data_IF_830984209050
#
_entry.id   IF_830984209050
#
_cell.length_a   1.000
_cell.length_b   1.000
_cell.length_c   1.000
_cell.angle_alpha   90.00
_cell.angle_beta   90.00
_cell.angle_gamma   90.00
#
_symmetry.space_group_name_H-M   'P 1'
#
loop_
_entity.id
_entity.type
_entity.pdbx_description
1 polymer ?
#
# COMPACT_ATOMS: atom_id res chain seq x y z
N UNK A 1 8.38 9.73 -14.07
CA UNK A 1 7.72 8.90 -13.29
C UNK A 1 7.24 7.56 -14.26
N UNK A 2 7.79 6.50 -13.80
CA UNK A 2 7.18 5.07 -14.82
C UNK A 2 5.91 5.21 -15.21
N UNK A 3 5.75 4.86 -15.81
CA UNK A 3 4.56 4.41 -16.93
C UNK A 3 3.59 3.66 -15.94
N UNK A 4 2.34 3.16 -15.69
CA UNK A 4 1.84 1.98 -15.41
C UNK A 4 1.93 0.76 -16.43
N UNK A 5 1.96 -0.11 -15.48
CA UNK A 5 2.47 -1.23 -16.29
C UNK A 5 0.88 -1.25 -17.18
N UNK A 6 1.04 -1.82 -18.55
CA UNK A 6 0.01 -1.72 -19.45
C UNK A 6 -0.73 -2.56 -19.76
N UNK A 7 -1.56 -3.00 -18.41
CA UNK A 7 -2.63 -4.06 -18.75
C UNK A 7 -4.29 -3.75 -18.52
N UNK A 8 -4.97 -4.31 -19.18
CA UNK A 8 -6.50 -4.05 -19.69
C UNK A 8 -7.12 -3.95 -18.25
N UNK A 9 -8.17 -2.70 -17.94
CA UNK A 9 -9.12 -2.67 -17.09
C UNK A 9 -10.00 -4.10 -17.26
N UNK A 10 -10.23 -5.15 -16.23
CA UNK A 10 -11.08 -6.42 -16.19
C UNK A 10 -9.92 -7.75 -16.72
N UNK A 11 -8.68 -7.42 -16.70
CA UNK A 11 -7.61 -8.20 -16.65
C UNK A 11 -7.50 -9.39 -15.14
N UNK A 12 -7.50 -10.59 -15.41
CA UNK A 12 -6.69 -11.56 -14.39
C UNK A 12 -5.62 -10.69 -13.45
N UNK A 13 -5.44 -10.86 -12.10
CA UNK A 13 -4.81 -10.21 -11.38
C UNK A 13 -3.41 -10.89 -11.71
N UNK A 14 -3.30 -12.52 -12.34
CA UNK A 14 -1.85 -13.10 -12.58
C UNK A 14 -1.57 -12.51 -14.02
N UNK A 15 -2.21 -11.83 -14.97
CA UNK A 15 -2.08 -11.33 -16.38
C UNK A 15 -0.79 -9.67 -15.69
N UNK A 16 -1.35 -9.42 -14.76
CA UNK A 16 0.07 -8.35 -14.57
C UNK A 16 1.41 -8.70 -14.45
N UNK A 17 2.03 -7.61 -14.96
CA UNK A 17 3.71 -8.14 -15.09
C UNK A 17 4.25 -7.87 -13.60
N UNK A 18 4.89 -9.05 -13.00
CA UNK A 18 5.82 -8.53 -11.99
C UNK A 18 6.77 -7.74 -11.68
N UNK A 19 7.31 -7.32 -10.58
CA UNK A 19 6.42 -7.24 -9.34
C UNK A 19 5.43 -5.67 -9.40
N UNK A 20 4.57 -5.97 -9.27
CA UNK A 20 3.08 -4.75 -8.73
C UNK A 20 2.19 -4.90 -7.43
N UNK A 21 2.28 -3.50 -7.18
CA UNK A 21 1.18 -3.37 -5.27
C UNK A 21 0.22 -3.29 -5.83
N UNK A 22 -0.53 -4.50 -5.40
CA UNK A 22 -1.82 -4.66 -5.77
C UNK A 22 -2.32 -4.49 -4.34
N UNK A 23 -3.92 -4.39 -4.39
CA UNK A 23 -5.03 -3.38 -3.52
C UNK A 23 -6.30 -4.53 -3.97
N UNK A 24 -6.60 -5.39 -2.93
CA UNK A 24 -7.74 -6.21 -3.03
C UNK A 24 -9.27 -5.29 -2.17
N UNK A 25 -10.04 -4.83 -3.35
CA UNK A 25 -10.67 -3.98 -2.92
C UNK A 25 -12.42 -4.46 -1.90
N UNK A 26 -11.96 -5.80 -2.39
CA UNK A 26 -13.16 -6.66 -1.08
C UNK A 26 -12.58 -6.64 -0.02
N UNK A 27 -11.68 -6.82 0.18
CA UNK A 27 -10.63 -6.98 1.55
C UNK A 27 -11.07 -5.71 2.32
N UNK A 28 -10.41 -4.52 1.75
CA UNK A 28 -10.33 -3.44 1.92
C UNK A 28 -11.93 -2.71 2.09
N UNK A 29 -13.14 -3.09 1.13
CA UNK A 29 -14.29 -2.91 1.68
C UNK A 29 -14.76 -3.41 3.22
N UNK A 30 -14.50 -5.02 3.16
CA UNK A 30 -14.53 -5.47 4.33
C UNK A 30 -14.13 -5.04 5.74
N UNK A 31 -12.79 -4.33 5.29
CA UNK A 31 -11.90 -3.90 6.65
C UNK A 31 -13.28 -2.61 7.14
N UNK A 32 -13.42 -1.79 6.39
CA UNK A 32 -14.72 -0.43 6.31
C UNK A 32 -15.65 -1.25 6.86
N UNK A 33 -16.62 -2.12 6.39
CA UNK A 33 -18.17 -2.21 7.36
C UNK A 33 -17.64 -3.05 8.58
N UNK A 34 -16.39 -3.48 8.78
CA UNK A 34 -15.92 -3.74 10.50
C UNK A 34 -15.86 -2.98 11.77
N UNK A 35 -15.65 -1.80 11.35
CA UNK A 35 -15.18 -0.12 11.56
C UNK A 35 -16.79 -0.33 13.04
N UNK A 36 -16.71 -0.24 14.32
CA UNK A 36 -17.79 0.09 15.08
C UNK A 36 -17.72 1.34 15.71
N UNK A 37 -16.36 2.35 15.22
CA UNK A 37 -16.70 3.79 16.73
C UNK A 37 -15.73 4.56 15.20
N UNK A 38 -15.94 6.03 15.05
CA UNK A 38 -15.39 6.59 14.64
C UNK A 38 -14.04 6.87 14.90
N UNK A 39 -13.03 6.66 13.71
CA UNK A 39 -11.93 6.69 13.25
C UNK A 39 -11.16 7.84 12.54
N UNK A 40 -9.81 8.03 12.36
CA UNK A 40 -8.93 9.02 11.25
C UNK A 40 -8.60 8.14 10.37
N UNK A 41 -8.55 8.13 8.84
CA UNK A 41 -7.40 6.90 8.26
C UNK A 41 -6.21 7.93 7.90
N UNK A 42 -5.57 6.82 7.89
CA UNK A 42 -3.64 7.17 8.05
C UNK A 42 -3.12 7.13 6.30
N UNK A 43 -3.79 8.05 5.97
CA UNK A 43 -3.35 8.43 4.26
C UNK A 43 -2.13 8.28 3.98
N UNK A 44 -1.08 8.58 5.42
CA UNK A 44 0.54 8.61 5.16
C UNK A 44 0.62 6.97 5.01
N UNK A 45 0.42 6.03 5.10
CA UNK A 45 -0.06 4.67 4.96
C UNK A 45 0.12 4.26 3.41
N UNK A 46 -0.56 4.71 2.69
CA UNK A 46 -1.01 4.24 1.22
C UNK A 46 -0.44 5.61 -0.04
N UNK A 47 -0.56 6.45 0.75
CA UNK A 47 0.22 7.63 -0.23
C UNK A 47 -0.90 8.11 -1.39
N UNK A 48 -1.94 7.83 -1.59
CA UNK A 48 -3.00 7.45 -2.60
C UNK A 48 -4.16 7.97 -2.33
N UNK A 49 -4.62 8.88 -2.77
CA UNK A 49 -5.89 9.76 -3.19
C UNK A 49 -7.42 9.03 -3.08
N UNK A 50 -7.02 8.11 -4.44
CA UNK A 50 -8.09 7.10 -4.62
C UNK A 50 -8.53 6.01 -3.20
N UNK A 51 -7.34 5.75 -2.79
CA UNK A 51 -7.75 5.20 -1.49
C UNK A 51 -8.02 5.74 -0.19
N UNK A 52 -8.26 6.73 -0.11
CA UNK A 52 -8.42 7.80 0.91
C UNK A 52 -9.66 8.09 0.67
N UNK A 53 -10.17 8.37 -0.89
CA UNK A 53 -11.78 8.58 -1.30
C UNK A 53 -12.61 7.33 -1.14
N UNK A 54 -12.23 6.20 -1.40
CA UNK A 54 -12.71 4.87 -0.38
C UNK A 54 -13.23 4.58 0.56
N UNK A 55 -12.04 5.72 1.35
CA UNK A 55 -12.32 5.48 3.11
C UNK A 55 -13.28 6.22 3.31
N UNK A 56 -13.25 7.69 2.85
CA UNK A 56 -14.13 8.76 3.10
C UNK A 56 -15.61 8.03 2.98
N UNK A 57 -15.57 7.48 2.09
CA UNK A 57 -17.28 6.37 1.77
C UNK A 57 -18.00 6.11 2.98
N UNK A 58 -16.79 5.14 3.99
CA UNK A 58 -17.45 4.91 5.64
C UNK A 58 -18.15 6.26 6.57
N UNK A 59 -19.12 6.03 6.78
CA UNK A 59 -19.23 6.91 7.86
C UNK A 59 -18.99 7.01 8.79
N UNK A 60 -18.18 6.37 9.29
CA UNK A 60 -17.16 5.91 10.73
C UNK A 60 -15.86 6.82 10.18
N UNK A 61 -15.46 7.39 9.21
CA UNK A 61 -14.02 7.65 8.38
C UNK A 61 -14.70 9.03 8.57
N UNK A 62 -14.11 9.78 9.63
CA UNK A 62 -14.23 11.37 9.82
C UNK A 62 -12.94 12.59 9.10
N UNK A 63 -12.29 11.54 8.74
CA UNK A 63 -11.40 12.49 7.40
C UNK A 63 -10.30 11.83 7.47
N UNK A 64 -9.12 12.22 6.92
CA UNK A 64 -7.09 11.71 7.06
C UNK A 64 -6.52 12.70 7.98
N UNK A 65 -5.49 11.58 8.28
CA UNK A 65 -4.47 12.30 8.79
C UNK A 65 -3.19 12.05 8.15
N UNK A 66 -2.39 12.65 7.62
CA UNK A 66 -1.27 12.55 7.03
C UNK A 66 0.12 13.00 8.21
N UNK A 67 1.48 12.97 7.64
CA UNK A 67 2.93 13.14 8.48
C UNK A 67 3.21 14.82 8.07
N UNK A 68 2.85 14.98 6.98
CA UNK A 68 3.69 16.09 6.65
C UNK A 68 2.60 17.23 5.84
N UNK A 69 3.03 18.30 5.83
CA UNK A 69 2.84 19.45 4.62
C UNK A 69 2.48 19.19 3.27
N UNK A 70 3.78 18.72 2.40
CA UNK A 70 3.27 18.01 1.51
C UNK A 70 2.38 17.22 1.34
N UNK A 71 2.38 16.23 1.90
CA UNK A 71 1.33 15.20 2.09
C UNK A 71 -0.19 16.06 1.77
N UNK A 72 -0.36 16.71 2.55
CA UNK A 72 -1.63 17.67 2.95
C UNK A 72 -1.83 18.77 1.73
N UNK A 73 -0.89 19.02 0.96
CA UNK A 73 -0.96 19.73 -0.28
C UNK A 73 -1.75 18.52 -1.14
N UNK A 74 -1.18 17.33 -1.33
CA UNK A 74 -1.42 16.38 -2.31
C UNK A 74 -2.82 15.89 -2.25
N UNK A 75 -3.48 15.83 -1.09
CA UNK A 75 -4.45 15.06 -1.01
C UNK A 75 -6.08 16.22 -0.72
N UNK A 76 -5.10 17.26 -0.46
CA UNK A 76 -6.14 18.90 -0.48
C UNK A 76 -6.80 19.33 -1.92
N UNK A 77 -5.35 18.95 -2.57
CA UNK A 77 -5.36 19.03 -4.11
C UNK A 77 -6.57 18.00 -5.09
N UNK A 78 -6.53 16.74 -4.27
CA UNK A 78 -7.51 15.98 -4.62
C UNK A 78 -8.52 15.88 -3.89
N UNK A 79 -9.07 16.84 -3.74
CA UNK A 79 -10.39 16.94 -2.74
C UNK A 79 -10.35 15.90 -1.29
N UNK A 80 -9.69 16.00 -1.07
CA UNK A 80 -9.95 15.77 0.71
C UNK A 80 -9.97 16.47 1.75
N UNK A 81 -11.18 16.92 1.78
CA UNK A 81 -11.51 18.32 2.90
C UNK A 81 -11.04 17.78 4.06
N UNK A 82 -10.79 17.26 5.15
CA UNK A 82 -11.03 17.30 6.52
C UNK A 82 -9.31 16.62 6.78
N UNK A 83 -8.32 17.68 6.91
CA UNK A 83 -6.56 16.96 7.29
C UNK A 83 -6.31 16.87 8.43
N UNK A 84 -5.58 16.03 8.83
CA UNK A 84 -4.45 16.27 10.27
C UNK A 84 -3.62 16.25 10.10
N UNK A 85 -2.46 17.21 10.11
CA UNK A 85 -1.24 17.13 10.00
C UNK A 85 -0.62 16.39 11.32
N UNK A 86 0.10 15.36 11.50
CA UNK A 86 0.45 14.82 12.77
C UNK A 86 1.24 15.26 12.98
N UNK A 87 2.49 15.50 12.78
CA UNK A 87 3.76 15.89 12.97
C UNK A 87 3.83 17.49 13.33
N UNK A 88 4.25 18.19 14.12
CA UNK A 88 4.77 19.50 14.51
C UNK A 88 5.28 20.44 13.41
N UNK A 89 4.74 21.63 12.65
CA UNK A 89 4.80 22.51 11.70
C UNK A 89 6.37 23.31 12.29
N UNK A 90 7.69 23.01 12.61
CA UNK A 90 8.68 23.27 13.02
C UNK A 90 9.18 24.67 12.02
N UNK A 91 9.39 24.69 11.07
CA UNK A 91 9.53 25.90 10.11
C UNK A 91 8.22 26.87 9.72
N UNK A 92 9.25 28.03 9.56
CA UNK A 92 8.31 28.50 8.86
C UNK A 92 7.51 28.65 7.57
N UNK A 93 7.99 27.95 6.55
CA UNK A 93 7.97 27.53 5.48
C UNK A 93 6.64 26.56 5.68
N UNK A 94 6.98 25.33 6.65
CA UNK A 94 5.43 24.56 7.22
C UNK A 94 4.26 25.17 7.43
N UNK A 95 5.03 26.26 8.46
CA UNK A 95 3.47 26.90 8.86
C UNK A 95 2.93 27.83 7.77
N UNK A 96 3.68 28.30 7.17
CA UNK A 96 2.65 28.78 5.92
C UNK A 96 1.93 28.63 5.08
N UNK A 97 2.59 27.56 4.31
CA UNK A 97 2.23 26.57 3.30
C UNK A 97 1.10 25.37 4.32
N UNK A 98 1.04 25.19 5.32
CA UNK A 98 -0.78 24.69 6.09
C UNK A 98 -1.77 25.99 5.98
N UNK A 99 -0.96 27.11 6.66
CA UNK A 99 -2.39 28.32 6.57
C UNK A 99 -2.45 28.49 5.02
N UNK A 100 -1.87 28.13 4.27
CA UNK A 100 -2.56 28.55 2.46
C UNK A 100 -3.23 27.28 1.94
N UNK A 101 -3.45 26.28 2.87
CA UNK A 101 -4.46 25.20 2.34
C UNK A 101 -5.44 25.40 3.44
N UNK A 102 -5.92 26.55 4.09
CA UNK A 102 -6.94 26.62 4.92
C UNK A 102 -8.19 27.65 3.93
N UNK A 103 -8.08 27.75 2.68
CA UNK A 103 -8.74 27.99 1.93
C UNK A 103 -9.51 26.82 1.12
N UNK A 104 -8.67 25.84 1.04
CA UNK A 104 -9.41 24.47 -0.24
C UNK A 104 -9.90 22.87 1.36
N UNK A 105 -9.00 23.25 2.16
CA UNK A 105 -9.46 22.21 3.39
C UNK A 105 -9.36 22.66 4.66
N UNK A 106 -9.89 21.92 5.16
CA UNK A 106 -9.49 22.10 7.18
C UNK A 106 -8.51 21.23 7.19
N UNK A 107 -7.39 22.02 7.61
CA UNK A 107 -6.41 21.82 8.19
C UNK A 107 -6.22 21.73 9.65
N UNK A 108 -5.83 20.72 10.41
CA UNK A 108 -5.58 20.94 11.50
C UNK A 108 -3.96 20.02 12.04
N UNK A 109 -3.46 20.92 13.19
CA UNK A 109 -2.31 20.17 14.05
C UNK A 109 -2.26 19.14 15.18
N UNK A 110 -3.34 19.79 15.45
CA UNK A 110 -3.88 18.69 16.94
C UNK A 110 -4.35 17.67 16.79
N UNK A 111 -3.90 16.98 17.87
CA UNK A 111 -5.09 16.03 17.93
C UNK A 111 -6.45 15.82 18.66
N UNK A 112 -7.39 15.95 17.25
CA UNK A 112 -8.75 15.13 17.92
C UNK A 112 -9.38 14.12 19.65
N UNK A 113 -8.06 13.20 19.21
CA UNK A 113 -8.33 11.89 19.99
C UNK A 113 -9.26 10.87 19.50
N UNK A 114 -9.58 10.63 17.80
CA UNK A 114 -9.92 9.74 17.57
C UNK A 114 -9.38 8.75 17.45
N UNK A 115 -9.75 7.68 17.27
CA UNK A 115 -8.28 6.21 16.99
C UNK A 115 -7.96 6.31 15.35
N UNK A 116 -6.79 6.38 15.11
CA UNK A 116 -5.96 6.37 13.66
C UNK A 116 -6.21 5.10 13.27
N UNK A 117 -6.60 4.85 11.80
CA UNK A 117 -6.69 3.79 11.13
C UNK A 117 -5.69 3.58 10.34
N UNK A 118 -4.80 2.48 10.82
CA UNK A 118 -3.36 2.52 10.05
C UNK A 118 -3.53 1.50 9.45
N UNK A 119 -2.07 0.61 9.75
CA UNK A 119 -2.52 -0.42 9.12
C UNK A 119 -3.67 -1.80 9.21
N UNK A 120 -4.71 -1.71 10.40
CA UNK A 120 -5.38 -2.22 10.38
C UNK A 120 -6.52 -2.09 9.07
N UNK A 121 -6.62 -1.14 8.48
CA UNK A 121 -7.44 -0.28 7.38
C UNK A 121 -7.18 -1.22 6.18
N UNK A 122 -5.76 -2.03 5.97
CA UNK A 122 -5.32 -2.31 4.91
C UNK A 122 -5.09 -3.94 5.11
N UNK A 123 -5.09 -4.37 6.12
CA UNK A 123 -4.91 -5.61 6.77
C UNK A 123 -5.41 -6.88 6.03
N UNK A 124 -4.55 -7.62 5.37
CA UNK A 124 -4.61 -8.49 4.21
C UNK A 124 -5.28 -7.89 2.86
N UNK A 125 -5.61 -6.82 2.66
CA UNK A 125 -5.94 -6.38 1.40
C UNK A 125 -4.91 -5.84 0.53
N UNK A 126 -3.48 -5.89 1.02
CA UNK A 126 -2.08 -5.30 0.28
C UNK A 126 -1.14 -6.47 -0.11
N UNK A 127 -1.28 -6.46 -1.25
CA UNK A 127 0.43 -7.71 -1.68
C UNK A 127 1.10 -6.91 -2.65
N UNK A 128 1.93 -7.60 -2.85
CA UNK A 128 3.13 -7.52 -4.28
C UNK A 128 3.17 -8.43 -4.57
N UNK A 129 2.47 -8.29 -5.73
CA UNK A 129 3.09 -9.67 -6.79
C UNK A 129 4.62 -10.33 -7.20
N UNK A 130 4.72 -11.45 -7.39
CA UNK A 130 6.40 -11.88 -8.00
C UNK A 130 5.65 -13.47 -8.77
N UNK A 131 6.67 -13.38 -9.58
CA UNK A 131 7.46 -14.58 -10.42
C UNK A 131 8.44 -15.21 -10.40
N UNK A 132 7.95 -16.33 -10.13
CA UNK A 132 9.19 -17.26 -9.87
C UNK A 132 10.11 -17.16 -11.17
N UNK A 133 10.96 -16.60 -10.89
CA UNK A 133 12.20 -16.70 -11.98
C UNK A 133 13.04 -17.83 -12.45
N UNK A 134 13.46 -18.49 -11.12
CA UNK A 134 14.38 -19.38 -10.85
C UNK A 134 14.39 -20.61 -10.14
N UNK A 135 14.68 -21.80 -10.07
CA UNK A 135 14.37 -23.15 -9.31
C UNK A 135 15.25 -23.93 -8.73
N UNK A 136 16.26 -22.88 -8.25
CA UNK A 136 17.62 -24.10 -8.32
C UNK A 136 17.89 -24.99 -7.22
N UNK A 137 16.64 -25.34 -6.72
CA UNK A 137 16.74 -26.32 -5.57
C UNK A 137 15.09 -27.21 -5.28
N UNK A 138 14.86 -27.94 -5.39
CA UNK A 138 13.62 -28.73 -5.13
C UNK A 138 12.95 -27.63 -4.58
N UNK A 139 13.26 -27.33 -3.15
CA UNK A 139 12.34 -26.88 -2.50
C UNK A 139 12.58 -25.34 -2.00
N UNK A 140 13.35 -24.78 -2.92
CA UNK A 140 13.56 -23.24 -3.22
C UNK A 140 13.67 -22.68 -4.11
N UNK A 141 12.80 -21.41 -4.49
CA UNK A 141 12.84 -21.05 -5.73
C UNK A 141 13.27 -19.64 -5.28
N UNK A 142 13.25 -18.98 -6.58
CA UNK A 142 13.93 -17.10 -6.66
C UNK A 142 12.90 -16.45 -7.49
N UNK A 143 12.28 -15.42 -7.00
CA UNK A 143 11.05 -14.68 -7.57
C UNK A 143 11.62 -13.17 -7.74
N UNK A 144 10.93 -12.34 -8.64
CA UNK A 144 11.39 -11.18 -9.30
C UNK A 144 11.25 -9.60 -8.08
N UNK A 145 10.98 -10.14 -7.18
CA UNK A 145 10.27 -9.66 -5.85
C UNK A 145 11.17 -9.20 -4.58
N UNK A 146 12.18 -8.26 -5.04
CA UNK A 146 13.73 -8.41 -3.98
C UNK A 146 12.73 -6.86 -3.05
N UNK A 147 14.36 -6.44 -2.71
CA UNK A 147 13.91 -5.29 -1.39
C UNK A 147 13.38 -4.14 -2.15
N UNK A 148 13.66 -4.04 -2.96
CA UNK A 148 13.17 -2.97 -4.16
C UNK A 148 11.31 -2.63 -4.43
N UNK A 149 11.18 -3.58 -4.38
CA UNK A 149 9.53 -4.08 -4.42
C UNK A 149 8.51 -4.32 -2.89
N UNK A 150 9.40 -4.85 -2.06
CA UNK A 150 8.55 -5.70 -1.19
C UNK A 150 9.33 -4.93 -0.17
N UNK A 151 10.23 -4.31 0.41
CA UNK A 151 10.83 -3.87 1.10
C UNK A 151 11.69 -4.92 2.30
N UNK A 152 12.16 -4.24 3.46
CA UNK A 152 13.06 -5.31 4.31
C UNK A 152 13.01 -4.26 5.72
N UNK A 153 12.59 -3.07 6.12
CA UNK A 153 12.78 -2.53 7.18
C UNK A 153 12.23 -3.23 8.31
N UNK A 154 11.10 -3.93 8.39
CA UNK A 154 10.31 -4.12 9.87
C UNK A 154 10.01 -5.67 9.92
N UNK A 155 9.44 -6.73 8.66
CA UNK A 155 9.79 -8.13 8.93
C UNK A 155 10.19 -8.46 7.23
N UNK A 156 10.23 -9.87 7.26
CA UNK A 156 10.31 -10.32 5.96
C UNK A 156 8.21 -10.53 5.55
N UNK A 157 8.50 -10.38 3.72
CA UNK A 157 7.32 -11.02 3.71
C UNK A 157 6.58 -12.37 3.45
N UNK A 158 5.46 -12.34 3.34
CA UNK A 158 5.03 -14.05 3.61
C UNK A 158 4.46 -14.08 2.20
N UNK A 159 4.09 -15.24 1.57
CA UNK A 159 3.29 -15.95 0.92
C UNK A 159 1.48 -16.00 1.24
N UNK A 160 0.96 -15.03 0.18
CA UNK A 160 -0.23 -15.19 0.67
C UNK A 160 -1.05 -16.42 0.72
N UNK A 161 -1.98 -17.48 1.95
CA UNK A 161 -2.35 -18.34 1.87
C UNK A 161 -2.08 -19.62 1.92
N UNK A 162 -0.19 -19.15 2.14
CA UNK A 162 0.41 -20.54 1.80
C UNK A 162 1.72 -20.73 3.12
N UNK A 163 1.15 -20.75 4.35
CA UNK A 163 1.71 -20.77 5.65
C UNK A 163 2.81 -22.18 5.79
N UNK A 164 3.16 -22.76 4.63
CA UNK A 164 3.63 -23.90 4.69
C UNK A 164 5.46 -23.06 4.04
N UNK A 165 5.15 -22.09 3.42
CA UNK A 165 6.60 -21.29 2.60
C UNK A 165 6.65 -20.53 3.51
N UNK A 166 8.19 -20.37 3.23
CA UNK A 166 8.92 -19.29 4.20
C UNK A 166 9.54 -18.45 2.69
N UNK A 167 9.22 -16.91 2.79
CA UNK A 167 9.51 -15.65 1.74
C UNK A 167 10.26 -14.76 2.58
N UNK A 168 11.74 -14.10 1.69
CA UNK A 168 12.32 -12.82 2.13
C UNK A 168 12.57 -12.17 0.81
N UNK A 169 12.88 -11.00 1.55
CA UNK A 169 13.12 -10.11 -0.04
C UNK A 169 14.68 -10.12 -0.29
N UNK A 170 15.30 -10.87 -0.40
CA UNK A 170 16.57 -11.19 -0.76
C UNK A 170 17.42 -9.96 -1.02
N UNK A 171 17.68 -9.96 -2.10
CA UNK A 171 18.40 -8.95 -2.74
C UNK A 171 18.00 -7.34 -3.07
N UNK A 172 18.59 -7.18 -3.71
CA UNK A 172 17.22 -5.49 -4.45
C UNK A 172 16.69 -5.85 -5.49
N UNK A 173 16.40 -6.79 -6.87
CA UNK A 173 15.59 -7.22 -7.25
C UNK A 173 14.93 -8.45 -7.42
N UNK A 174 15.74 -9.11 -6.15
CA UNK A 174 15.01 -10.65 -6.80
C UNK A 174 14.72 -11.33 -4.93
N UNK A 175 13.78 -12.19 -4.29
CA UNK A 175 13.65 -12.87 -3.34
C UNK A 175 13.95 -13.89 -3.92
N UNK A 176 13.28 -14.18 -2.10
CA UNK A 176 13.36 -16.20 -1.78
C UNK A 176 12.51 -16.81 -1.53
N UNK A 177 11.80 -17.59 -2.39
CA UNK A 177 10.47 -18.81 -1.61
C UNK A 177 11.12 -19.98 -1.34
N UNK A 178 10.70 -20.30 0.08
CA UNK A 178 11.23 -22.13 0.41
C UNK A 178 9.94 -22.44 0.99
N UNK A 179 10.03 -24.32 0.83
CA UNK A 179 9.20 -25.10 1.95
C UNK A 179 9.71 -25.13 3.14
N UNK A 180 8.82 -24.86 4.09
CA UNK A 180 9.38 -25.16 5.27
C UNK A 180 9.46 -26.26 5.59
N UNK A 181 8.94 -27.19 5.54
CA UNK A 181 8.97 -28.91 5.82
C UNK A 181 7.96 -29.63 4.61
N UNK A 182 8.51 -30.43 3.98
CA UNK A 182 7.83 -31.38 2.34
C UNK A 182 8.43 -31.34 1.53
N UNK A 183 7.64 -31.54 0.12
CA UNK A 183 8.61 -31.10 -0.83
C UNK A 183 7.01 -30.78 -1.44
N UNK A 184 6.91 -29.38 -2.31
CA UNK A 184 6.47 -28.71 -3.70
C UNK A 184 7.48 -27.92 -4.09
N UNK A 185 7.23 -28.58 -5.39
CA UNK A 185 8.75 -28.48 -6.84
C UNK A 185 7.65 -26.83 -6.63
N UNK A 186 8.56 -25.57 -7.03
CA UNK A 186 8.20 -24.51 -8.00
C UNK A 186 8.27 -24.71 -9.16
N UNK A 187 7.86 -24.22 -9.91
CA UNK A 187 7.70 -24.27 -11.14
C UNK A 187 7.93 -22.76 -11.60
N UNK A 188 9.51 -22.19 -12.65
CA UNK A 188 9.90 -21.11 -13.81
C UNK A 188 7.88 -20.89 -13.65
N UNK A 189 8.15 -19.75 -13.80
CA UNK A 189 6.68 -18.38 -14.14
C UNK A 189 5.10 -18.95 -12.80
N UNK A 190 5.48 -19.54 -12.04
CA UNK A 190 4.56 -19.37 -10.60
C UNK A 190 4.22 -18.50 -10.56
N UNK A 191 3.07 -17.95 -10.00
CA UNK A 191 2.88 -16.55 -9.72
C UNK A 191 2.48 -16.42 -8.78
N UNK A 192 3.10 -15.53 -6.95
CA UNK A 192 2.82 -15.60 -6.09
C UNK A 192 2.33 -14.32 -5.73
N UNK A 193 1.41 -13.78 -4.53
CA UNK A 193 1.21 -12.85 -3.88
C UNK A 193 2.27 -12.49 -2.49
N UNK A 194 2.96 -11.55 -2.33
CA UNK A 194 3.45 -11.52 -1.44
C UNK A 194 2.93 -10.64 -0.54
N UNK A 195 2.43 -11.17 1.01
CA UNK A 195 1.96 -10.12 2.12
C UNK A 195 3.71 -9.35 2.70
N UNK A 196 3.30 -7.68 2.19
CA UNK A 196 4.44 -7.31 2.61
C UNK A 196 4.71 -7.45 4.31
N UNK A 197 5.51 -6.82 4.83
CA UNK A 197 6.41 -7.10 6.43
C UNK A 197 5.48 -5.68 6.90
N UNK A 198 5.56 -4.60 5.73
CA UNK A 198 5.56 -3.14 6.28
C UNK A 198 4.94 -2.54 5.07
N UNK A 199 3.56 -2.49 5.46
CA UNK A 199 2.64 -1.78 4.19
C UNK A 199 2.78 -0.69 3.45
N UNK A 200 3.38 0.31 4.39
CA UNK A 200 3.74 1.87 4.40
C UNK A 200 4.99 1.85 3.66
N UNK A 201 5.99 0.86 3.65
CA UNK A 201 7.22 1.05 2.92
C UNK A 201 6.76 0.29 1.72
N UNK A 202 6.40 -0.70 1.42
CA UNK A 202 5.21 -1.06 0.21
C UNK A 202 4.56 -0.35 -0.99
N UNK A 203 4.06 0.53 -0.38
CA UNK A 203 3.24 2.15 -1.46
C UNK A 203 4.57 2.88 -1.48
N UNK A 204 5.62 2.77 -0.66
CA UNK A 204 6.59 3.84 -0.90
C UNK A 204 7.89 4.08 -1.64
N UNK A 205 7.43 2.36 -2.11
CA UNK A 205 8.58 2.07 -3.36
C UNK A 205 8.14 2.08 -4.77
N UNK A 206 6.21 2.19 -4.79
CA UNK A 206 6.02 1.87 -6.36
C UNK A 206 5.37 3.42 -6.67
N UNK A 207 5.45 3.45 -7.64
CA UNK A 207 4.40 4.68 -8.08
C UNK A 207 3.13 4.34 -8.68
N UNK A 208 2.40 3.00 -8.66
CA UNK A 208 1.23 3.07 -8.68
C UNK A 208 0.90 1.38 -7.91
N UNK A 209 -0.53 2.00 -7.37
CA UNK A 209 -1.16 0.75 -6.91
C UNK A 209 -2.51 -0.04 -7.63
N UNK A 210 -2.40 -1.33 -7.85
CA UNK A 210 -3.94 -1.37 -8.46
C UNK A 210 -4.32 -2.31 -7.87
N UNK A 211 -6.02 -1.54 -8.08
CA UNK A 211 -7.37 -2.10 -7.01
C UNK A 211 -7.66 -3.19 -8.14
N UNK A 212 -7.76 -4.54 -7.02
CA UNK A 212 -8.26 -5.76 -7.94
C UNK A 212 -9.43 -5.87 -6.73
N UNK A 213 -10.14 -6.85 -7.79
CA UNK A 213 -11.82 -6.88 -7.39
C UNK A 213 -12.08 -8.19 -7.96
N UNK A 214 -12.59 -9.61 -7.27
CA UNK A 214 -13.05 -10.70 -7.74
C UNK A 214 -12.05 -11.31 -8.28
N UNK A 215 -10.54 -11.14 -8.07
CA UNK A 215 -9.33 -11.22 -8.96
C UNK A 215 -9.06 -11.04 -10.29
N UNK A 216 -9.82 -9.63 -10.91
CA UNK A 216 -9.64 -8.94 -11.67
C UNK A 216 -9.29 -7.44 -11.71
N UNK A 217 -8.11 -7.05 -12.36
CA UNK A 217 -7.94 -5.87 -12.39
C UNK A 217 -8.96 -4.35 -12.15
N UNK A 218 -9.45 -3.77 -11.54
CA UNK A 218 -10.74 -2.54 -11.94
C UNK A 218 -10.34 -1.40 -11.93
N UNK A 219 -9.03 -1.08 -11.23
CA UNK A 219 -8.53 0.49 -11.03
C UNK A 219 -7.12 0.44 -11.28
N UNK A 220 -6.54 1.50 -11.47
CA UNK A 220 -5.03 1.72 -11.23
C UNK A 220 -4.76 3.14 -11.23
N UNK A 221 -3.69 3.17 -9.69
CA UNK A 221 -4.08 4.73 -9.12
C UNK A 221 -2.48 5.28 -8.86
N UNK A 222 -2.29 6.35 -9.25
CA UNK A 222 -0.62 6.63 -8.92
C UNK A 222 -1.15 7.02 -7.45
N UNK A 223 0.41 6.61 -6.68
CA UNK A 223 0.79 6.99 -5.38
C UNK A 223 1.31 8.62 -5.11
N UNK A 224 0.25 9.34 -5.34
CA UNK A 224 0.63 10.55 -5.50
C UNK A 224 1.64 11.74 -4.43
N UNK A 225 1.29 11.19 -3.28
CA UNK A 225 1.84 11.34 -1.81
C UNK A 225 3.41 10.99 -1.55
N UNK A 226 3.30 10.15 -2.64
CA UNK A 226 4.94 9.07 -2.47
C UNK A 226 5.96 10.30 -2.32
N UNK A 227 6.84 10.45 -1.80
CA UNK A 227 8.13 11.11 -1.65
C UNK A 227 7.66 12.32 -0.90
N UNK A 228 6.54 13.25 -0.46
CA UNK A 228 5.93 14.05 -0.20
C UNK A 228 6.62 14.40 1.34
N UNK A 229 7.58 14.22 1.80
CA UNK A 229 8.23 14.71 3.18
C UNK A 229 8.12 15.38 3.94
N UNK A 230 7.93 17.01 3.33
CA UNK A 230 9.16 18.04 3.63
C UNK A 230 7.04 18.83 3.97
#
# INVERSE_FOLDING_TARGET
>A
MQEPIAVAIGSAVDEIDTPALLVNLDRLEANLRALQSPVRAAAWVHCTPAIAHLQLRDRHVEGIAVRGVAEAEVFAAAGCGDIRILRPLVTASTRRRAQALAGSARVVTDDDGLALWEEDALAGAVTVSATVASTPEPDRAIHDCGQKAVGRDTASPRVKGREELIANAGSAEHGIVAVRSGAQPFSIGDWLELVPGDVATAFALHDFAYGVRGGRLEAVWPVSARGAWQ
#
